data_IF_004987759877
#
_entry.id   IF_004987759877
#
_cell.length_a   1.000
_cell.length_b   1.000
_cell.length_c   1.000
_cell.angle_alpha   90.00
_cell.angle_beta   90.00
_cell.angle_gamma   90.00
#
_symmetry.space_group_name_H-M   'P 1'
#
loop_
_entity.id
_entity.type
_entity.pdbx_description
1 polymer ?
#
# COMPACT_ATOMS: atom_id res chain seq x y z
N UNK A 1 11.97 -23.36 8.77
CA UNK A 1 11.54 -21.67 9.74
C UNK A 1 11.59 -23.12 10.89
N UNK A 2 12.04 -22.40 12.50
CA UNK A 2 11.09 -22.20 13.37
C UNK A 2 10.10 -22.03 13.38
N UNK A 3 9.06 -23.10 14.08
CA UNK A 3 7.77 -22.90 14.20
C UNK A 3 7.10 -22.63 15.55
N UNK A 4 6.72 -21.73 15.95
CA UNK A 4 6.67 -21.36 17.34
C UNK A 4 5.18 -22.44 17.87
N UNK A 5 5.15 -23.25 18.19
CA UNK A 5 4.07 -24.08 19.18
C UNK A 5 3.24 -23.63 19.77
N UNK A 6 1.86 -23.87 19.54
CA UNK A 6 0.44 -23.16 20.25
C UNK A 6 0.68 -24.19 21.59
N UNK A 7 0.43 -23.47 22.42
CA UNK A 7 0.36 -23.93 24.12
C UNK A 7 -0.72 -23.79 24.33
N UNK A 8 -1.58 -23.16 24.10
CA UNK A 8 -3.00 -23.04 24.33
C UNK A 8 -4.15 -21.96 23.61
N UNK A 9 -5.17 -22.43 23.27
CA UNK A 9 -6.24 -21.96 22.57
C UNK A 9 -7.17 -21.84 23.04
N UNK A 10 -8.34 -21.09 23.55
CA UNK A 10 -9.58 -20.92 23.77
C UNK A 10 -10.55 -20.26 22.82
N UNK A 11 -11.19 -20.84 22.77
CA UNK A 11 -12.57 -20.67 21.73
C UNK A 11 -13.80 -19.51 22.29
N UNK A 12 -13.99 -18.59 21.89
CA UNK A 12 -14.83 -17.55 22.38
C UNK A 12 -16.30 -17.56 21.57
N UNK A 13 -17.41 -17.77 22.37
CA UNK A 13 -18.82 -18.28 21.48
C UNK A 13 -19.11 -16.82 20.45
N UNK A 14 -18.48 -15.45 20.51
CA UNK A 14 -18.44 -14.44 19.73
C UNK A 14 -17.47 -14.86 18.12
N UNK A 15 -17.23 -15.92 17.99
CA UNK A 15 -16.00 -16.30 17.29
C UNK A 15 -14.45 -15.56 17.19
N UNK A 16 -14.11 -14.92 18.43
CA UNK A 16 -12.69 -14.56 18.55
C UNK A 16 -12.38 -16.09 19.08
N UNK A 17 -10.90 -16.27 18.92
CA UNK A 17 -9.57 -17.12 19.46
C UNK A 17 -8.77 -16.60 20.20
N UNK A 18 -7.87 -16.81 21.16
CA UNK A 18 -6.83 -16.22 21.92
C UNK A 18 -6.12 -17.73 21.69
N UNK A 19 -4.92 -17.65 21.20
CA UNK A 19 -3.88 -18.44 21.18
C UNK A 19 -2.38 -17.70 21.58
N UNK A 20 -1.77 -18.52 22.17
CA UNK A 20 -0.48 -19.13 23.17
C UNK A 20 0.13 -19.82 22.35
N UNK A 21 1.50 -19.04 21.96
CA UNK A 21 2.66 -19.59 21.36
C UNK A 21 3.95 -19.44 21.78
N UNK A 22 4.64 -20.62 22.23
CA UNK A 22 6.16 -20.89 23.07
C UNK A 22 6.97 -21.99 22.70
N UNK A 23 7.49 -21.27 22.57
CA UNK A 23 9.19 -22.59 22.39
C UNK A 23 10.24 -21.50 22.11
N UNK A 24 11.50 -22.55 21.87
CA UNK A 24 12.69 -21.80 21.61
C UNK A 24 12.40 -21.30 20.29
N UNK A 25 13.13 -20.05 20.14
CA UNK A 25 13.36 -19.51 19.09
C UNK A 25 14.73 -19.18 18.49
N UNK A 26 15.56 -19.65 17.39
CA UNK A 26 16.70 -19.26 17.09
C UNK A 26 16.63 -18.29 16.00
N UNK A 27 17.85 -17.19 15.79
CA UNK A 27 18.18 -16.15 15.00
C UNK A 27 17.09 -15.05 15.56
N UNK A 28 16.90 -14.01 14.57
CA UNK A 28 16.96 -12.71 15.09
C UNK A 28 15.25 -12.14 14.12
N UNK A 29 14.21 -13.02 13.33
CA UNK A 29 13.17 -13.34 13.06
C UNK A 29 12.11 -13.84 13.40
N UNK A 30 10.87 -14.04 13.67
CA UNK A 30 9.97 -14.86 13.47
C UNK A 30 8.65 -14.62 12.99
N UNK A 31 8.51 -15.59 12.22
CA UNK A 31 7.21 -14.94 11.19
C UNK A 31 5.86 -15.02 11.64
N UNK A 32 5.08 -14.84 12.00
CA UNK A 32 3.54 -15.01 12.19
C UNK A 32 2.53 -14.68 10.85
N UNK A 33 2.26 -15.45 10.51
CA UNK A 33 0.78 -15.61 9.56
C UNK A 33 -0.65 -15.25 9.95
N UNK A 34 -1.22 -13.93 9.69
CA UNK A 34 -2.80 -14.17 10.26
C UNK A 34 -3.30 -13.85 8.70
N UNK A 35 -4.65 -13.81 8.70
CA UNK A 35 -5.67 -13.71 7.93
C UNK A 35 -5.68 -11.99 7.88
N UNK A 36 -5.93 -11.30 6.34
CA UNK A 36 -5.75 -10.40 6.23
C UNK A 36 -6.80 -8.75 7.22
N UNK A 37 -7.77 -9.76 7.05
CA UNK A 37 -8.87 -9.53 7.79
C UNK A 37 -8.94 -9.41 9.59
N UNK A 38 -8.08 -10.23 9.85
CA UNK A 38 -7.74 -9.93 11.49
C UNK A 38 -6.64 -9.44 11.80
N UNK A 39 -5.90 -8.76 11.18
CA UNK A 39 -4.53 -7.95 11.54
C UNK A 39 -5.03 -7.11 12.12
N UNK A 40 -5.84 -6.37 11.93
CA UNK A 40 -6.32 -4.97 13.06
C UNK A 40 -6.23 -5.61 14.16
N UNK A 41 -7.19 -6.13 14.82
CA UNK A 41 -7.31 -6.82 16.05
C UNK A 41 -6.20 -7.59 16.17
N UNK A 42 -5.20 -8.40 15.48
CA UNK A 42 -4.07 -9.06 16.05
C UNK A 42 -3.28 -8.06 16.33
N UNK A 43 -2.75 -6.68 15.52
CA UNK A 43 -2.24 -5.25 15.86
C UNK A 43 -2.44 -4.88 17.78
N UNK A 44 -3.87 -4.77 17.91
CA UNK A 44 -4.48 -4.46 18.87
C UNK A 44 -3.82 -5.03 20.55
N UNK A 45 -4.21 -6.78 20.70
CA UNK A 45 -3.98 -7.66 21.05
C UNK A 45 -2.78 -8.68 20.74
N UNK A 46 -1.86 -8.51 20.20
CA UNK A 46 -0.72 -9.29 19.97
C UNK A 46 0.63 -8.80 21.90
N UNK A 47 0.70 -9.94 22.34
CA UNK A 47 1.97 -9.97 23.19
C UNK A 47 2.94 -10.58 23.02
N UNK A 48 3.72 -9.89 22.41
CA UNK A 48 5.16 -10.67 22.21
C UNK A 48 6.21 -10.66 23.25
N UNK A 49 7.26 -11.68 23.67
CA UNK A 49 7.90 -11.58 25.55
C UNK A 49 8.99 -12.61 25.00
N UNK A 50 9.91 -12.11 25.21
CA UNK A 50 11.20 -13.09 25.55
C UNK A 50 11.35 -13.15 27.16
N UNK A 51 11.20 -14.87 27.47
CA UNK A 51 11.32 -15.12 28.49
C UNK A 51 12.67 -15.83 28.87
N UNK A 52 13.53 -15.46 28.03
CA UNK A 52 15.31 -15.85 28.11
C UNK A 52 16.35 -14.76 28.51
N UNK A 53 17.37 -15.09 27.76
CA UNK A 53 18.03 -13.64 27.63
C UNK A 53 18.53 -12.41 26.49
N UNK A 54 17.18 -13.39 25.49
CA UNK A 54 16.84 -12.40 23.94
C UNK A 54 16.10 -11.03 24.54
N UNK A 55 15.93 -10.05 23.46
CA UNK A 55 14.74 -9.31 23.43
C UNK A 55 13.52 -8.99 22.22
N UNK A 56 12.87 -8.69 22.11
CA UNK A 56 11.71 -8.02 21.25
C UNK A 56 12.15 -6.55 20.70
N UNK A 57 12.69 -6.68 19.96
CA UNK A 57 13.10 -5.24 19.05
C UNK A 57 11.79 -4.61 18.10
N UNK A 58 11.34 -5.02 17.83
CA UNK A 58 10.10 -4.61 17.06
C UNK A 58 9.31 -5.59 15.83
N UNK A 59 8.17 -5.49 15.83
CA UNK A 59 7.07 -5.96 14.86
C UNK A 59 7.12 -5.14 13.48
N UNK A 60 7.45 -5.99 12.22
CA UNK A 60 7.40 -5.87 10.92
C UNK A 60 5.99 -6.44 10.42
N UNK A 61 5.24 -5.77 10.00
CA UNK A 61 3.75 -6.03 9.11
C UNK A 61 4.15 -5.28 7.89
N UNK A 62 3.02 -6.08 7.03
CA UNK A 62 2.56 -5.31 5.96
C UNK A 62 1.53 -4.19 5.81
N UNK A 63 1.72 -2.58 5.94
CA UNK A 63 0.45 -1.96 6.25
C UNK A 63 -0.59 -2.45 4.52
N UNK A 64 -2.40 -2.80 5.33
CA UNK A 64 -2.60 -3.43 4.02
C UNK A 64 -3.61 -1.86 3.45
N UNK A 65 -2.76 -1.26 3.23
CA UNK A 65 -3.53 0.09 2.40
C UNK A 65 -4.13 -0.60 1.46
N UNK A 66 -5.73 -0.39 0.78
CA UNK A 66 -6.43 -0.84 -0.35
C UNK A 66 -5.68 0.25 -1.56
N UNK A 67 -5.61 -0.41 -2.71
CA UNK A 67 -5.55 0.39 -4.02
C UNK A 67 -5.86 1.74 -3.87
N UNK A 68 -7.41 1.63 -3.48
CA UNK A 68 -8.28 2.66 -4.20
C UNK A 68 -8.22 4.05 -2.86
N UNK A 69 -7.68 3.16 -1.53
CA UNK A 69 -7.31 4.54 -0.56
C UNK A 69 -6.24 5.02 -0.76
N UNK A 70 -5.30 4.11 -1.37
CA UNK A 70 -3.91 4.81 -2.11
C UNK A 70 -4.37 5.93 -3.27
N UNK A 71 -5.05 5.68 -4.24
CA UNK A 71 -5.63 6.54 -5.23
C UNK A 71 -6.05 7.80 -4.78
N UNK A 72 -7.41 7.06 -3.73
CA UNK A 72 -8.01 8.70 -3.17
C UNK A 72 -7.34 9.42 -2.12
N UNK A 73 -6.19 9.39 -1.39
CA UNK A 73 -5.07 10.17 -1.35
C UNK A 73 -4.36 10.99 -2.42
N UNK A 74 -4.21 10.52 -3.81
CA UNK A 74 -3.56 11.38 -4.87
C UNK A 74 -4.20 12.32 -5.16
N UNK A 75 -3.65 13.70 -5.24
CA UNK A 75 -3.80 14.45 -5.45
C UNK A 75 -4.10 15.22 -6.93
N UNK A 76 -5.06 14.00 -7.47
CA UNK A 76 -5.37 13.52 -9.10
C UNK A 76 -6.41 12.68 -9.00
N UNK A 77 -7.73 13.31 -9.63
CA UNK A 77 -8.90 12.49 -9.27
C UNK A 77 -9.36 12.78 -10.71
N UNK A 78 -9.41 11.55 -11.76
CA UNK A 78 -9.79 11.26 -12.61
C UNK A 78 -11.22 10.80 -12.83
N UNK A 79 -12.18 11.27 -13.29
CA UNK A 79 -13.73 10.57 -13.21
C UNK A 79 -13.62 9.43 -15.01
N UNK A 80 -14.47 8.56 -14.99
CA UNK A 80 -14.58 7.75 -16.64
C UNK A 80 -15.00 8.65 -17.57
N UNK A 81 -15.82 10.04 -16.99
CA UNK A 81 -16.62 10.56 -18.20
C UNK A 81 -16.15 11.77 -18.43
N UNK A 82 -15.23 12.38 -17.59
CA UNK A 82 -14.07 13.65 -18.11
C UNK A 82 -12.62 13.39 -17.62
N UNK A 83 -12.13 12.47 -17.32
CA UNK A 83 -10.80 12.31 -17.28
C UNK A 83 -9.78 13.65 -17.89
N UNK A 84 -9.92 14.19 -18.65
CA UNK A 84 -8.93 15.48 -19.12
C UNK A 84 -8.82 16.36 -18.65
N UNK A 85 -10.58 17.15 -18.27
CA UNK A 85 -11.04 17.95 -17.48
C UNK A 85 -10.86 18.00 -16.09
N UNK A 86 -10.86 17.10 -15.89
CA UNK A 86 -10.53 16.81 -14.25
C UNK A 86 -9.30 16.77 -13.68
N UNK A 87 -8.45 16.26 -14.60
CA UNK A 87 -7.16 16.46 -14.83
C UNK A 87 -6.84 18.02 -14.54
N UNK A 88 -7.11 18.55 -15.64
CA UNK A 88 -6.62 20.39 -15.85
C UNK A 88 -7.29 20.91 -14.64
N UNK A 89 -8.55 20.55 -13.90
CA UNK A 89 -8.83 20.88 -12.65
C UNK A 89 -8.08 20.90 -11.67
N UNK A 90 -7.86 19.83 -11.56
CA UNK A 90 -6.28 19.45 -10.22
C UNK A 90 -5.08 19.92 -10.57
N UNK A 91 -4.70 20.39 -11.77
CA UNK A 91 -3.80 20.84 -11.83
C UNK A 91 -3.37 22.29 -11.85
N UNK A 92 -4.34 22.76 -11.86
CA UNK A 92 -4.71 24.62 -11.15
C UNK A 92 -3.61 25.07 -11.10
N UNK A 93 -3.03 26.16 -10.66
CA UNK A 93 -2.02 26.36 -9.99
C UNK A 93 -0.88 25.38 -9.70
N UNK A 94 -0.66 24.47 -10.38
CA UNK A 94 0.63 23.84 -10.67
C UNK A 94 1.50 24.40 -11.49
N UNK A 95 2.57 24.06 -11.95
CA UNK A 95 3.71 24.15 -12.90
C UNK A 95 3.97 22.87 -13.77
N UNK A 96 2.87 22.94 -15.33
CA UNK A 96 2.92 21.98 -15.61
C UNK A 96 3.92 22.04 -17.10
N UNK A 97 4.18 20.51 -17.57
CA UNK A 97 5.20 20.90 -19.13
C UNK A 97 4.64 19.66 -20.21
N UNK A 98 4.11 20.47 -20.89
CA UNK A 98 3.60 20.02 -22.12
C UNK A 98 4.51 19.51 -23.39
N UNK A 99 4.66 18.32 -23.49
CA UNK A 99 5.47 16.82 -24.60
C UNK A 99 4.13 16.84 -25.66
N UNK A 100 5.12 17.24 -26.40
CA UNK A 100 3.91 17.12 -27.98
C UNK A 100 4.63 15.47 -28.79
N UNK A 101 4.19 15.09 -29.33
CA UNK A 101 4.42 14.00 -29.43
C UNK A 101 5.97 13.80 -30.77
N UNK A 102 6.25 15.16 -31.25
CA UNK A 102 7.20 14.85 -32.18
C UNK A 102 8.78 15.13 -31.79
N UNK A 103 8.67 15.30 -30.47
CA UNK A 103 10.13 15.13 -29.10
C UNK A 103 9.86 13.61 -28.58
N UNK A 104 10.63 13.07 -28.44
CA UNK A 104 11.24 11.93 -27.18
C UNK A 104 11.72 12.65 -26.71
N UNK A 105 11.41 12.80 -25.20
CA UNK A 105 12.19 13.19 -24.37
C UNK A 105 12.73 11.81 -23.44
N UNK A 106 14.04 12.22 -23.28
CA UNK A 106 14.79 11.03 -22.70
C UNK A 106 13.96 11.42 -21.08
N UNK A 107 13.49 9.79 -20.87
CA UNK A 107 12.86 9.37 -19.78
C UNK A 107 13.03 10.31 -18.56
N UNK A 108 12.65 10.93 -17.75
CA UNK A 108 12.61 11.78 -16.58
C UNK A 108 11.63 11.97 -15.53
N UNK A 109 11.90 11.55 -14.49
CA UNK A 109 10.99 11.69 -13.31
C UNK A 109 9.71 12.96 -13.61
N UNK A 110 8.79 12.26 -13.70
CA UNK A 110 7.58 13.47 -13.98
C UNK A 110 6.05 12.99 -14.45
N UNK A 111 5.35 13.77 -14.94
CA UNK A 111 4.17 13.55 -15.31
C UNK A 111 3.77 14.33 -16.63
N UNK A 112 3.89 13.88 -17.51
CA UNK A 112 3.71 14.50 -18.91
C UNK A 112 2.43 14.05 -19.63
N UNK A 113 1.95 15.33 -20.39
CA UNK A 113 0.46 14.85 -21.51
C UNK A 113 0.82 15.02 -22.96
N UNK A 114 0.61 14.11 -23.03
CA UNK A 114 1.26 14.01 -24.71
C UNK A 114 -0.44 14.72 -25.78
N UNK A 115 0.34 15.56 -26.35
CA UNK A 115 -0.82 16.29 -27.40
C UNK A 115 -0.74 16.20 -28.84
N UNK A 116 -1.56 15.53 -29.52
CA UNK A 116 -1.01 15.50 -30.97
C UNK A 116 -1.97 17.24 -31.61
N UNK A 117 -0.95 17.50 -32.76
CA UNK A 117 -1.34 18.68 -33.14
C UNK A 117 -2.21 18.22 -34.99
N UNK A 118 -3.32 18.37 -34.39
CA UNK A 118 -4.32 18.81 -36.07
C UNK A 118 -3.36 19.31 -36.87
N UNK A 119 -3.09 18.86 -38.18
CA UNK A 119 -2.84 19.92 -39.03
C UNK A 119 -3.82 21.46 -39.97
N UNK A 120 -3.04 22.21 -39.86
CA UNK A 120 -4.38 23.27 -40.52
C UNK A 120 -4.91 22.43 -42.04
N UNK A 121 -6.49 22.81 -42.27
CA UNK A 121 -7.12 22.86 -43.19
C UNK A 121 -6.43 23.09 -44.26
N UNK A 122 -6.39 22.46 -45.37
CA UNK A 122 -5.33 22.96 -46.65
C UNK A 122 -6.15 24.57 -47.34
N UNK A 123 -5.74 25.32 -47.81
CA UNK A 123 -6.59 26.45 -48.13
C UNK A 123 -7.16 26.01 -49.23
N UNK A 124 -8.17 27.03 -49.68
CA UNK A 124 -9.38 26.03 -51.05
C UNK A 124 -8.41 26.15 -52.54
#
# INVERSE_FOLDING_TARGET
>A
MPDLPIRRMILYKHGVGYFERRGDVSGTELRLSFPRAAMDDVLKSLVALDTGAGQVRGIDFETPEDRASQVARGSIHLSDQRSLLDLLRDLRGRRVRLHLSDERPAARPGFGLGGSRNAPPAPP
#
